data_IF_122907432559
#
_entry.id   IF_122907432559
#
_cell.length_a   1.000
_cell.length_b   1.000
_cell.length_c   1.000
_cell.angle_alpha   90.00
_cell.angle_beta   90.00
_cell.angle_gamma   90.00
#
_symmetry.space_group_name_H-M   'P 1'
#
loop_
_entity.id
_entity.type
_entity.pdbx_description
1 polymer ?
#
# COMPACT_ATOMS: atom_id res chain seq x y z
N UNK A 1 -21.10 -11.95 7.11
CA UNK A 1 -21.59 -13.02 6.38
C UNK A 1 -20.43 -12.89 5.01
N UNK A 2 -20.36 -13.82 4.78
CA UNK A 2 -18.85 -14.03 3.49
C UNK A 2 -19.36 -12.68 2.31
N UNK A 3 -18.49 -11.85 1.50
CA UNK A 3 -19.02 -11.63 0.77
C UNK A 3 -19.29 -12.32 -0.70
N UNK A 4 -19.67 -12.45 -1.09
CA UNK A 4 -20.43 -13.20 -2.24
C UNK A 4 -19.20 -13.46 -3.61
N UNK A 5 -18.26 -12.38 -3.65
CA UNK A 5 -17.46 -12.64 -4.60
C UNK A 5 -16.09 -13.28 -4.16
N UNK A 6 -16.00 -13.44 -2.69
CA UNK A 6 -15.17 -13.81 -2.04
C UNK A 6 -15.26 -15.45 -1.16
N UNK A 7 -13.99 -16.20 -0.91
CA UNK A 7 -14.50 -17.08 0.13
C UNK A 7 -13.59 -17.07 1.48
N UNK A 8 -14.30 -17.36 2.30
CA UNK A 8 -14.31 -16.62 3.40
C UNK A 8 -13.23 -18.40 4.48
N UNK A 9 -12.48 -18.01 5.59
CA UNK A 9 -11.90 -19.17 6.33
C UNK A 9 -11.77 -18.48 7.99
N UNK A 10 -13.16 -18.46 8.69
CA UNK A 10 -12.88 -18.29 9.82
C UNK A 10 -12.78 -16.63 10.08
N UNK A 11 -11.71 -15.71 10.30
CA UNK A 11 -11.43 -14.12 9.91
C UNK A 11 -10.03 -14.32 8.81
N UNK A 12 -10.05 -14.88 7.69
CA UNK A 12 -9.10 -14.54 7.10
C UNK A 12 -10.71 -14.83 5.55
N UNK A 13 -10.14 -13.35 4.79
CA UNK A 13 -10.98 -13.16 3.41
C UNK A 13 -10.45 -13.45 2.80
N UNK A 14 -10.70 -14.33 1.73
CA UNK A 14 -9.95 -14.47 0.19
C UNK A 14 -10.83 -13.70 -1.28
N UNK A 15 -10.40 -12.98 -1.57
CA UNK A 15 -10.81 -12.38 -2.68
C UNK A 15 -9.67 -11.84 -3.88
N UNK A 16 -8.36 -12.64 -3.69
CA UNK A 16 -8.15 -12.76 -4.65
C UNK A 16 -8.02 -13.30 -5.85
N UNK A 17 -7.21 -12.84 -6.93
CA UNK A 17 -7.59 -13.43 -8.41
C UNK A 17 -8.84 -13.43 -8.72
N UNK A 18 -10.01 -12.76 -8.93
CA UNK A 18 -11.18 -12.52 -9.13
C UNK A 18 -11.65 -11.61 -10.20
N UNK A 19 -10.88 -10.98 -10.46
CA UNK A 19 -11.19 -9.62 -11.34
C UNK A 19 -11.62 -8.55 -10.78
N UNK A 20 -11.42 -8.41 -9.97
CA UNK A 20 -12.81 -7.71 -8.80
C UNK A 20 -11.75 -5.74 -9.25
N UNK A 21 -12.82 -5.21 -9.68
CA UNK A 21 -12.62 -3.49 -10.07
C UNK A 21 -12.37 -3.19 -8.78
N UNK A 22 -13.47 -3.27 -7.51
CA UNK A 22 -13.29 -2.44 -6.39
C UNK A 22 -13.39 -3.81 -5.09
N UNK A 23 -12.56 -3.20 -4.10
CA UNK A 23 -12.85 -3.99 -2.76
C UNK A 23 -14.64 -4.01 -2.47
N UNK A 24 -14.51 -5.35 -2.18
CA UNK A 24 -16.40 -5.89 -1.88
C UNK A 24 -16.66 -5.75 -0.80
N UNK A 25 -18.01 -5.03 -1.42
CA UNK A 25 -18.70 -4.53 0.17
C UNK A 25 -18.79 -5.59 1.35
N UNK A 26 -19.74 -5.45 2.85
CA UNK A 26 -19.83 -6.05 3.19
C UNK A 26 -18.97 -7.00 4.06
N UNK A 27 -17.39 -6.69 4.16
CA UNK A 27 -16.24 -7.78 4.72
C UNK A 27 -16.15 -7.72 6.13
N UNK A 28 -16.78 -8.75 6.87
CA UNK A 28 -16.79 -8.52 8.13
C UNK A 28 -16.06 -7.82 8.84
N UNK A 29 -16.20 -7.08 9.95
CA UNK A 29 -15.44 -6.46 11.06
C UNK A 29 -14.17 -7.26 11.71
N UNK A 30 -14.68 -8.58 12.11
CA UNK A 30 -13.70 -9.64 12.55
C UNK A 30 -12.15 -9.71 11.94
N UNK A 31 -12.18 -9.12 10.24
CA UNK A 31 -11.06 -9.81 9.29
C UNK A 31 -9.87 -9.60 9.87
N UNK A 32 -9.14 -10.52 9.88
CA UNK A 32 -7.58 -10.28 10.26
C UNK A 32 -6.59 -10.34 9.19
N UNK A 33 -7.30 -10.96 8.60
CA UNK A 33 -6.27 -10.77 6.86
C UNK A 33 -7.23 -11.31 5.78
N UNK A 34 -6.96 -9.89 4.75
CA UNK A 34 -7.51 -9.67 3.47
C UNK A 34 -7.06 -9.56 2.33
N UNK A 35 -7.26 -10.52 1.53
CA UNK A 35 -6.12 -11.10 0.24
C UNK A 35 -7.06 -10.63 -0.66
N UNK A 36 -6.59 -9.40 -1.45
CA UNK A 36 -7.11 -8.81 -2.85
C UNK A 36 -5.97 -8.94 -3.49
N UNK A 37 -5.08 -9.67 -3.54
CA UNK A 37 -4.48 -9.51 -4.65
C UNK A 37 -4.36 -10.16 -6.32
N UNK A 38 -3.71 -9.79 -7.28
CA UNK A 38 -3.95 -9.64 -8.39
C UNK A 38 -5.61 -9.79 -8.88
N UNK A 39 -5.88 -8.64 -9.02
CA UNK A 39 -7.55 -8.07 -9.24
C UNK A 39 -7.01 -7.07 -10.55
N UNK A 40 -8.12 -6.19 -10.65
CA UNK A 40 -8.51 -4.82 -11.27
C UNK A 40 -8.75 -3.66 -10.61
N UNK A 41 -8.55 -3.87 -9.46
CA UNK A 41 -8.68 -2.46 -8.28
C UNK A 41 -7.68 -1.40 -8.93
N UNK A 42 -8.35 0.00 -9.26
CA UNK A 42 -8.01 0.97 -9.82
C UNK A 42 -7.51 2.03 -8.65
N UNK A 43 -8.65 2.17 -7.18
CA UNK A 43 -9.02 2.96 -6.80
C UNK A 43 -9.59 2.57 -5.16
N UNK A 44 -9.18 2.64 -4.29
CA UNK A 44 -9.43 2.62 -2.86
C UNK A 44 -10.47 3.41 -2.23
N UNK A 45 -11.72 2.91 -1.85
CA UNK A 45 -12.94 4.65 -1.67
C UNK A 45 -12.51 4.96 -0.37
N UNK A 46 -12.69 6.44 0.10
CA UNK A 46 -12.38 6.86 1.75
C UNK A 46 -13.09 6.09 2.75
N UNK A 47 -12.48 5.78 3.47
CA UNK A 47 -12.77 4.73 4.38
C UNK A 47 -13.40 3.18 4.12
N UNK A 48 -12.81 3.34 2.86
CA UNK A 48 -13.26 1.55 2.97
C UNK A 48 -12.44 0.21 3.73
N UNK A 49 -11.73 0.67 4.91
CA UNK A 49 -11.05 -0.44 5.72
C UNK A 49 -11.50 -0.15 6.94
N UNK A 50 -12.27 1.69 7.18
CA UNK A 50 -12.45 1.83 8.51
C UNK A 50 -12.68 0.99 9.39
N UNK A 51 -13.64 0.55 9.33
CA UNK A 51 -14.36 -0.71 10.32
C UNK A 51 -14.04 -1.79 10.21
N UNK A 52 -12.23 -2.43 9.70
CA UNK A 52 -11.46 -3.60 9.85
C UNK A 52 -9.99 -3.36 10.58
N UNK A 53 -11.11 -3.01 11.55
CA UNK A 53 -9.96 -2.37 12.99
C UNK A 53 -9.01 -3.84 13.62
N UNK A 54 -9.50 -4.98 13.22
CA UNK A 54 -8.70 -6.11 13.38
C UNK A 54 -7.87 -6.61 12.78
N UNK A 55 -7.65 -5.78 11.39
CA UNK A 55 -6.70 -6.10 10.34
C UNK A 55 -5.26 -6.64 10.78
N UNK A 56 -4.60 -7.26 10.26
CA UNK A 56 -3.38 -7.59 10.75
C UNK A 56 -2.43 -8.03 9.02
N UNK A 57 -3.09 -8.53 8.25
CA UNK A 57 -2.41 -8.54 7.37
C UNK A 57 -3.63 -7.69 5.96
N UNK A 58 -2.71 -6.85 4.72
CA UNK A 58 -3.30 -6.32 4.03
C UNK A 58 -2.82 -6.69 2.69
N UNK A 59 -3.58 -7.27 1.49
CA UNK A 59 -2.48 -7.86 0.58
C UNK A 59 -3.21 -7.43 -1.05
N UNK A 60 -2.79 -6.22 -1.43
CA UNK A 60 -3.03 -5.21 -2.55
C UNK A 60 -2.19 -5.25 -3.56
N UNK A 61 -1.60 -6.62 -4.10
CA UNK A 61 -0.48 -6.49 -4.83
C UNK A 61 -0.55 -7.21 -5.84
N UNK A 62 -0.07 -6.42 -7.24
CA UNK A 62 -0.78 -6.92 -8.65
C UNK A 62 -2.11 -6.31 -9.03
N UNK A 63 -2.70 -5.35 -8.75
CA UNK A 63 -3.54 -4.67 -9.04
C UNK A 63 -2.97 -3.07 -9.58
N UNK A 64 -4.03 -2.27 -9.99
CA UNK A 64 -3.57 -1.24 -10.74
C UNK A 64 -3.83 0.33 -9.91
N UNK A 65 -4.05 0.55 -8.94
CA UNK A 65 -4.21 1.38 -7.85
C UNK A 65 -2.98 2.45 -8.27
N UNK A 66 -3.58 3.74 -8.55
CA UNK A 66 -2.95 4.85 -9.07
C UNK A 66 -2.62 5.81 -8.14
N UNK A 67 -3.62 5.67 -6.74
CA UNK A 67 -3.03 6.42 -5.84
C UNK A 67 -3.71 5.72 -4.72
N UNK A 68 -2.83 5.70 -3.60
CA UNK A 68 -3.36 6.06 -2.11
C UNK A 68 -4.64 6.88 -1.43
N UNK A 69 -5.95 6.44 -1.07
CA UNK A 69 -6.46 7.75 -0.64
C UNK A 69 -6.05 8.25 0.56
N UNK A 70 -6.35 9.63 1.04
CA UNK A 70 -6.02 9.82 2.33
C UNK A 70 -6.69 9.42 3.56
N UNK A 71 -5.56 8.87 4.51
CA UNK A 71 -6.35 8.74 6.11
C UNK A 71 -6.49 6.95 5.41
N UNK A 72 -6.48 6.62 4.37
CA UNK A 72 -7.38 5.06 3.95
C UNK A 72 -7.23 3.81 4.87
N UNK A 73 -5.50 4.13 5.74
CA UNK A 73 -5.12 3.08 6.48
C UNK A 73 -5.64 3.38 7.82
N UNK A 74 -6.11 4.69 8.44
CA UNK A 74 -5.48 5.04 9.99
C UNK A 74 -6.14 4.60 10.71
N UNK A 75 -7.24 3.85 10.19
CA UNK A 75 -8.06 3.02 11.94
C UNK A 75 -7.20 1.46 11.62
N UNK A 76 -6.04 1.19 10.43
CA UNK A 76 -5.91 -0.14 11.00
C UNK A 76 -4.43 -0.44 11.77
N UNK A 77 -4.40 0.36 13.33
CA UNK A 77 -3.42 0.36 14.01
C UNK A 77 -2.66 -1.18 14.33
N UNK A 78 -3.80 -1.85 14.35
CA UNK A 78 -2.59 -3.51 14.65
C UNK A 78 -2.06 -4.43 13.16
N UNK A 79 -2.16 -3.49 11.81
CA UNK A 79 -1.59 -3.80 10.54
C UNK A 79 -0.28 -4.26 10.79
N UNK A 80 0.50 -5.74 10.60
CA UNK A 80 1.51 -5.99 10.82
C UNK A 80 2.21 -6.20 9.35
N UNK A 81 1.02 -6.63 8.07
CA UNK A 81 1.58 -6.90 7.01
C UNK A 81 0.80 -5.52 5.85
N UNK A 82 1.19 -4.91 5.22
CA UNK A 82 0.68 -4.56 3.93
C UNK A 82 1.65 -4.92 2.85
N UNK A 83 0.83 -5.03 1.73
CA UNK A 83 1.74 -4.85 0.21
C UNK A 83 0.81 -4.94 -0.71
N UNK A 84 1.44 -3.75 -1.12
CA UNK A 84 0.63 -2.68 -2.43
C UNK A 84 1.70 -2.58 -3.53
N UNK A 85 2.79 -4.08 -3.28
CA UNK A 85 3.81 -4.11 -4.44
C UNK A 85 2.92 -4.51 -5.55
N UNK A 86 3.22 -4.12 -6.97
CA UNK A 86 3.12 -4.31 -8.32
C UNK A 86 1.62 -3.93 -8.53
N UNK A 87 1.73 -1.92 -8.43
CA UNK A 87 0.63 -1.23 -8.66
C UNK A 87 0.81 -0.17 -9.60
N UNK A 88 0.18 1.22 -9.36
CA UNK A 88 0.61 1.79 -10.32
C UNK A 88 0.56 3.37 -9.90
N UNK A 89 1.14 3.23 -8.26
CA UNK A 89 1.12 3.93 -7.19
C UNK A 89 2.40 5.36 -7.80
N UNK A 90 2.08 6.75 -7.67
CA UNK A 90 2.74 7.36 -8.24
C UNK A 90 3.57 8.46 -6.60
N UNK A 91 2.79 8.10 -5.88
CA UNK A 91 3.25 8.87 -4.54
C UNK A 91 2.27 8.55 -3.57
N UNK A 92 3.34 8.36 -1.91
CA UNK A 92 2.30 8.04 -0.88
C UNK A 92 2.09 9.87 -0.18
N UNK A 93 0.32 9.68 0.17
CA UNK A 93 -0.48 10.91 0.47
C UNK A 93 0.34 10.73 2.45
N UNK A 94 0.92 12.31 2.78
CA UNK A 94 1.41 12.82 3.73
C UNK A 94 0.82 11.58 4.68
N UNK A 95 1.78 11.23 6.13
CA UNK A 95 1.10 10.74 7.00
C UNK A 95 0.28 9.47 6.72
N UNK A 96 0.28 9.13 5.77
CA UNK A 96 -0.69 7.51 5.50
C UNK A 96 -0.43 6.55 6.04
N UNK A 97 0.98 6.18 6.40
CA UNK A 97 1.29 5.15 7.44
C UNK A 97 1.89 5.51 8.75
N UNK A 98 1.63 6.85 8.67
CA UNK A 98 1.95 7.18 10.63
C UNK A 98 1.68 6.57 11.75
N UNK A 99 0.01 6.11 11.90
CA UNK A 99 -0.58 5.16 12.37
C UNK A 99 -0.72 3.58 12.36
N UNK A 100 0.08 3.09 11.54
CA UNK A 100 0.37 1.78 11.49
C UNK A 100 1.40 1.43 12.12
N UNK A 101 0.88 1.55 13.76
CA UNK A 101 2.13 1.40 14.58
C UNK A 101 2.71 0.00 14.55
N UNK A 102 1.88 -0.94 14.75
CA UNK A 102 2.28 -2.32 14.65
C UNK A 102 3.04 -3.04 13.43
N UNK A 103 2.89 -2.03 12.31
CA UNK A 103 3.63 -2.60 11.15
C UNK A 103 5.14 -3.35 10.79
N UNK A 104 5.15 -4.28 10.76
CA UNK A 104 6.72 -5.42 10.42
C UNK A 104 7.31 -5.75 9.14
N UNK A 105 6.30 -5.91 8.30
CA UNK A 105 6.44 -5.93 6.84
C UNK A 105 5.72 -4.98 5.69
N UNK A 106 6.44 -4.30 4.56
CA UNK A 106 5.57 -3.60 4.07
C UNK A 106 5.99 -3.97 2.36
N UNK A 107 5.44 -4.41 1.41
CA UNK A 107 6.32 -4.57 0.27
C UNK A 107 5.87 -3.48 -0.95
N UNK A 108 6.52 -2.09 -1.67
CA UNK A 108 6.25 -1.01 -1.58
C UNK A 108 6.81 -1.16 -3.41
N UNK A 109 7.77 -2.53 -3.66
CA UNK A 109 8.29 -2.22 -5.03
C UNK A 109 7.48 -2.63 -5.96
N UNK A 110 8.00 -2.24 -7.56
CA UNK A 110 7.38 -2.35 -8.59
C UNK A 110 5.63 -1.19 -8.73
N UNK A 111 6.25 -0.22 -8.35
CA UNK A 111 5.62 0.82 -8.25
C UNK A 111 6.27 2.39 -9.19
N UNK A 112 5.83 2.96 -10.14
CA UNK A 112 6.28 3.66 -11.12
C UNK A 112 6.27 5.34 -10.08
N UNK A 113 7.18 5.00 -8.49
CA UNK A 113 6.97 6.26 -8.01
C UNK A 113 7.79 6.98 -8.92
N UNK A 114 6.77 8.83 -8.71
CA UNK A 114 7.88 9.80 -9.01
C UNK A 114 8.77 10.56 -8.43
N UNK A 115 9.15 10.53 -8.78
CA UNK A 115 10.55 11.06 -8.27
C UNK A 115 10.98 12.64 -8.41
N UNK A 116 9.92 13.36 -9.16
CA UNK A 116 10.53 14.76 -9.73
C UNK A 116 8.93 15.65 -8.78
N UNK A 117 8.11 14.90 -8.64
CA UNK A 117 7.17 15.48 -7.87
C UNK A 117 7.44 15.79 -6.24
N UNK A 118 7.54 16.56 -5.44
CA UNK A 118 7.70 16.96 -3.86
C UNK A 118 6.82 15.97 -2.86
N UNK A 119 5.73 15.39 -3.76
CA UNK A 119 5.07 14.40 -3.05
C UNK A 119 5.63 13.08 -2.56
N UNK A 120 6.67 12.99 -3.57
CA UNK A 120 7.66 11.57 -2.87
C UNK A 120 8.26 11.83 -1.23
N UNK A 121 8.49 12.88 -1.07
CA UNK A 121 9.87 13.30 -0.04
C UNK A 121 8.76 12.82 1.42
N UNK A 122 7.75 12.51 1.47
CA UNK A 122 6.93 11.39 2.74
C UNK A 122 7.60 10.12 2.49
N UNK A 123 7.51 9.27 1.40
CA UNK A 123 7.96 7.97 1.22
C UNK A 123 9.28 7.95 1.58
N UNK A 124 10.25 8.94 0.94
CA UNK A 124 11.53 8.94 0.72
C UNK A 124 12.25 8.76 2.06
N UNK A 125 11.55 10.03 3.18
CA UNK A 125 11.89 10.09 4.62
C UNK A 125 11.40 8.66 5.12
N UNK A 126 9.98 8.32 5.28
CA UNK A 126 9.27 7.46 5.54
C UNK A 126 10.41 5.86 5.51
N UNK A 127 10.62 5.42 4.15
CA UNK A 127 11.45 3.99 4.27
C UNK A 127 13.08 4.15 4.72
N UNK A 128 13.81 5.60 4.68
CA UNK A 128 14.62 5.51 5.50
C UNK A 128 14.81 5.05 7.43
N UNK A 129 13.84 5.80 7.24
CA UNK A 129 13.40 5.81 9.06
C UNK A 129 12.86 4.42 9.18
N UNK A 130 12.43 3.41 8.55
CA UNK A 130 11.43 2.04 8.78
C UNK A 130 12.68 0.99 7.71
N UNK A 131 13.93 1.23 7.54
CA UNK A 131 14.77 0.28 6.46
C UNK A 131 14.38 -1.03 6.81
N UNK A 132 13.93 -1.34 8.04
CA UNK A 132 14.25 -2.83 8.25
C UNK A 132 12.77 -3.31 8.12
N UNK A 133 11.96 -2.75 8.04
CA UNK A 133 10.78 -3.41 7.36
C UNK A 133 10.28 -3.20 5.89
N UNK A 134 11.36 -2.76 5.25
CA UNK A 134 10.70 -2.66 4.04
C UNK A 134 11.43 -3.61 2.84
N UNK A 135 10.21 -3.92 2.17
CA UNK A 135 11.04 -5.26 1.22
C UNK A 135 11.76 -6.21 1.43
N UNK A 136 11.39 -6.80 2.74
CA UNK A 136 12.36 -7.99 3.58
C UNK A 136 12.01 -9.12 2.62
N UNK A 137 12.48 -10.22 2.77
CA UNK A 137 12.31 -11.67 2.56
C UNK A 137 12.83 -11.45 1.33
N UNK A 138 14.37 -11.20 0.52
CA UNK A 138 14.60 -11.18 -0.82
C UNK A 138 14.07 -10.44 -1.61
N UNK A 139 13.14 -9.40 -0.92
CA UNK A 139 12.43 -8.65 -2.04
C UNK A 139 13.61 -7.11 -2.39
N UNK A 140 15.01 -7.28 -2.35
CA UNK A 140 15.86 -5.92 -2.70
C UNK A 140 15.51 -5.14 -1.42
N UNK A 141 15.19 -4.92 -0.15
CA UNK A 141 14.86 -3.82 0.71
C UNK A 141 14.56 -2.55 0.41
N UNK A 142 14.89 -1.48 1.07
CA UNK A 142 14.80 -0.45 0.82
C UNK A 142 15.35 -0.01 -0.75
N UNK A 143 16.06 -0.26 -1.48
CA UNK A 143 17.08 -0.07 -2.56
C UNK A 143 15.81 -0.41 -3.73
N UNK A 144 15.06 -1.62 -3.45
CA UNK A 144 14.03 -1.62 -4.60
C UNK A 144 12.65 -1.12 -4.46
N UNK A 145 12.36 0.27 -3.97
CA UNK A 145 11.75 1.28 -4.32
C UNK A 145 12.58 2.46 -4.56
N UNK A 146 11.76 1.98 -6.44
CA UNK A 146 13.11 2.55 -7.37
C UNK A 146 11.81 3.79 -7.86
N UNK A 147 12.64 4.80 -8.10
CA UNK A 147 12.02 6.20 -9.59
C UNK A 147 12.04 5.52 -10.70
N UNK A 148 10.86 5.85 -11.20
CA UNK A 148 10.00 5.73 -12.49
C UNK A 148 11.21 6.60 -13.30
N UNK A 149 11.42 5.68 -14.15
CA UNK A 149 12.22 6.41 -15.42
C UNK A 149 13.67 6.07 -15.44
N UNK A 150 14.11 6.41 -14.14
CA UNK A 150 15.34 6.39 -13.85
C UNK A 150 16.19 5.39 -13.17
N UNK A 151 15.10 4.28 -12.75
CA UNK A 151 15.12 3.37 -11.81
C UNK A 151 16.55 3.19 -10.66
N UNK A 152 16.50 4.81 -10.18
CA UNK A 152 17.46 4.81 -8.97
C UNK A 152 16.57 4.96 -7.70
N UNK A 153 17.23 4.69 -6.27
CA UNK A 153 16.62 4.37 -5.07
C UNK A 153 15.97 5.50 -4.72
N UNK A 154 14.64 5.83 -4.56
CA UNK A 154 13.93 6.70 -3.70
C UNK A 154 14.65 7.45 -2.66
N UNK A 155 15.39 6.31 -1.64
CA UNK A 155 16.11 6.67 -0.61
C UNK A 155 17.08 7.70 -1.23
N UNK A 156 17.03 7.72 -1.97
CA UNK A 156 18.70 8.40 -2.37
C UNK A 156 17.63 9.83 -3.19
N UNK A 157 17.08 10.44 -3.19
CA UNK A 157 16.26 11.73 -3.73
C UNK A 157 16.04 12.97 -2.67
N UNK A 158 16.87 14.09 -3.26
CA UNK A 158 16.87 15.12 -2.33
C UNK A 158 15.59 16.02 -2.41
N UNK A 159 15.60 17.04 -1.66
CA UNK A 159 14.63 17.99 -1.91
C UNK A 159 14.65 18.97 -3.30
N UNK A 160 16.16 19.26 -3.01
CA UNK A 160 16.25 19.99 -4.61
C UNK A 160 16.47 19.22 -6.04
N UNK A 161 15.80 18.01 -6.07
CA UNK A 161 15.38 17.35 -7.18
C UNK A 161 14.01 17.43 -7.29
N UNK A 162 13.13 17.68 -6.49
CA UNK A 162 11.96 17.36 -6.37
C UNK A 162 11.43 19.12 -6.67
N UNK A 163 10.04 19.36 -7.20
CA UNK A 163 9.29 20.19 -7.16
C UNK A 163 7.96 20.02 -6.98
N UNK A 164 7.21 20.90 -6.60
CA UNK A 164 5.34 21.18 -6.29
C UNK A 164 5.35 21.12 -8.25
N UNK A 165 5.64 22.03 -8.61
CA UNK A 165 4.80 22.12 -9.95
C UNK A 165 4.98 21.40 -10.84
N UNK A 166 5.80 19.93 -10.64
CA UNK A 166 6.22 18.53 -11.36
C UNK A 166 5.00 17.62 -10.68
N UNK A 167 4.01 17.72 -9.74
CA UNK A 167 2.95 17.05 -9.30
C UNK A 167 2.07 17.25 -10.37
N UNK A 168 0.96 15.66 -10.32
CA UNK A 168 -0.58 16.05 -11.31
C UNK A 168 -1.21 16.73 -10.57
#
# INVERSE_FOLDING_TARGET
ACPSQCSCSGTDIHCHERSLRSVPVGIPTTTQILRLYINQITKLEPGVFDSLTQLTSLELGGNQLTAVTVGVFDKLTKLTHLAPHINQLKSIPRGAFDNLKSLTHIWLYGNPWDCECSDILYLKNWIVQHASIVNLRGHGGVDNVKCSGTNTPVRAVTEASTSPSKCP
#
